data_IF_514421614077
#
_entry.id   IF_514421614077
#
_cell.length_a   1.000
_cell.length_b   1.000
_cell.length_c   1.000
_cell.angle_alpha   90.00
_cell.angle_beta   90.00
_cell.angle_gamma   90.00
#
_symmetry.space_group_name_H-M   'P 1'
#
loop_
_entity.id
_entity.type
_entity.pdbx_description
1 polymer ?
#
# COMPACT_ATOMS: atom_id res chain seq x y z
N UNK A 1 11.14 -3.45 19.32
CA UNK A 1 10.12 -2.53 18.85
C UNK A 1 10.35 -1.63 20.03
N UNK A 2 10.13 -0.21 19.53
CA UNK A 2 9.60 0.85 20.28
C UNK A 2 8.03 0.72 20.83
N UNK A 3 7.43 0.46 22.00
CA UNK A 3 6.18 0.43 21.80
C UNK A 3 5.97 2.13 21.93
N UNK A 4 5.26 2.67 20.80
CA UNK A 4 5.16 3.79 20.43
C UNK A 4 4.76 4.19 21.64
N UNK A 5 4.49 5.11 22.35
CA UNK A 5 3.29 5.92 23.49
C UNK A 5 3.07 6.87 22.64
N UNK A 6 1.92 6.85 22.11
CA UNK A 6 1.26 7.48 21.82
C UNK A 6 0.17 8.66 22.26
N UNK A 7 0.96 9.60 22.45
CA UNK A 7 -0.34 10.64 22.91
C UNK A 7 -1.92 10.77 22.15
N UNK A 8 -2.54 11.21 23.04
CA UNK A 8 -4.07 10.59 22.27
C UNK A 8 -3.82 11.87 21.53
N UNK A 9 -3.05 13.53 22.08
CA UNK A 9 -2.52 14.43 21.38
C UNK A 9 -1.31 14.62 19.60
N UNK A 10 -1.29 13.42 19.60
CA UNK A 10 0.20 13.20 18.60
C UNK A 10 -0.54 12.31 17.42
N UNK A 11 -1.44 11.89 17.46
CA UNK A 11 -2.61 11.32 16.39
C UNK A 11 -3.37 12.50 15.44
N UNK A 12 -2.75 12.63 14.46
CA UNK A 12 -3.78 13.44 13.78
C UNK A 12 -4.11 11.82 13.04
N UNK A 13 -5.46 12.51 11.87
CA UNK A 13 -6.23 11.77 11.37
C UNK A 13 -5.13 11.36 9.63
N UNK A 14 -4.24 12.06 9.33
CA UNK A 14 -3.08 11.90 8.40
C UNK A 14 -2.34 10.50 8.31
N UNK A 15 -1.24 10.97 8.27
CA UNK A 15 -0.03 10.01 8.17
C UNK A 15 0.30 9.18 9.58
N UNK A 16 -0.32 9.78 10.88
CA UNK A 16 0.47 9.55 11.84
C UNK A 16 -0.89 8.11 12.25
N UNK A 17 -2.34 8.45 11.18
CA UNK A 17 -3.43 7.67 11.87
C UNK A 17 -2.60 5.68 10.60
N UNK A 18 -2.12 6.14 9.78
CA UNK A 18 -1.54 5.48 8.73
C UNK A 18 -0.42 4.23 9.39
N UNK A 19 0.37 5.37 10.20
CA UNK A 19 1.36 4.41 10.55
C UNK A 19 1.01 3.78 12.19
N UNK A 20 -0.12 3.88 12.92
CA UNK A 20 -0.82 3.40 13.60
C UNK A 20 -1.05 2.06 13.34
N UNK A 21 -1.54 2.23 12.23
CA UNK A 21 -2.45 1.25 11.60
C UNK A 21 -1.90 -0.26 10.72
N UNK A 22 -0.74 0.38 10.15
CA UNK A 22 0.85 -0.29 9.82
C UNK A 22 1.31 -1.11 10.64
N UNK A 23 1.45 -0.34 12.58
CA UNK A 23 2.28 -0.85 13.74
C UNK A 23 1.18 -1.79 14.12
N UNK A 24 0.12 -1.43 14.25
CA UNK A 24 -1.26 -2.73 15.13
C UNK A 24 -1.12 -3.86 13.68
N UNK A 25 -1.36 -3.83 12.70
CA UNK A 25 -1.38 -4.81 11.59
C UNK A 25 -0.54 -5.54 11.61
N UNK A 26 0.92 -5.03 11.84
CA UNK A 26 2.08 -5.70 11.96
C UNK A 26 2.12 -6.57 13.45
N UNK A 27 1.57 -6.04 14.25
CA UNK A 27 1.67 -6.65 16.04
C UNK A 27 0.46 -7.53 15.95
N UNK A 28 -0.71 -7.92 14.90
CA UNK A 28 -1.40 -8.67 15.10
C UNK A 28 -1.01 -9.66 14.32
N UNK A 29 0.00 -9.61 12.86
CA UNK A 29 0.30 -10.53 12.13
C UNK A 29 1.49 -11.43 12.89
N UNK A 30 2.14 -11.05 14.21
CA UNK A 30 3.14 -12.24 14.86
C UNK A 30 2.75 -12.82 15.87
N UNK A 31 3.16 -13.85 15.70
CA UNK A 31 2.67 -15.48 16.77
C UNK A 31 3.28 -14.81 17.93
N UNK A 32 2.99 -13.56 18.82
CA UNK A 32 3.98 -13.65 19.86
C UNK A 32 3.56 -15.04 20.83
N UNK A 33 2.84 -15.82 20.57
CA UNK A 33 2.84 -17.33 21.82
C UNK A 33 4.11 -18.00 21.57
N UNK A 34 4.14 -18.27 19.89
CA UNK A 34 5.35 -18.67 19.37
C UNK A 34 7.11 -18.11 19.74
N UNK A 35 6.79 -16.54 19.52
CA UNK A 35 7.47 -16.13 20.32
C UNK A 35 8.15 -15.88 21.45
N UNK A 36 7.06 -15.94 22.60
CA UNK A 36 7.47 -15.84 23.58
C UNK A 36 7.88 -17.37 24.50
N UNK A 37 7.89 -18.05 23.56
CA UNK A 37 8.12 -19.98 23.73
C UNK A 37 9.63 -19.67 23.43
N UNK A 38 10.19 -19.12 23.03
CA UNK A 38 11.94 -19.37 22.66
C UNK A 38 12.96 -19.18 24.03
N UNK A 39 13.37 -19.47 24.52
CA UNK A 39 14.25 -19.93 25.88
C UNK A 39 14.95 -19.20 25.38
N UNK A 40 15.56 -18.25 24.82
CA UNK A 40 16.91 -18.07 23.92
C UNK A 40 16.53 -16.35 24.53
N UNK A 41 15.38 -16.19 25.06
CA UNK A 41 15.14 -14.81 24.90
C UNK A 41 15.88 -14.31 26.76
N UNK A 42 16.11 -12.57 26.40
CA UNK A 42 16.36 -12.06 27.53
C UNK A 42 15.28 -11.94 28.75
N UNK A 43 14.82 -11.49 29.80
CA UNK A 43 13.67 -11.13 30.08
C UNK A 43 13.48 -9.79 30.20
N UNK A 44 13.84 -8.76 29.75
CA UNK A 44 13.47 -7.42 29.07
C UNK A 44 12.33 -7.96 27.55
N UNK A 45 12.84 -8.85 26.65
CA UNK A 45 12.38 -9.01 25.84
C UNK A 45 11.38 -9.80 25.86
N UNK A 46 11.21 -10.66 26.74
CA UNK A 46 10.01 -11.51 27.52
C UNK A 46 8.78 -10.16 27.87
N UNK A 47 9.14 -9.79 28.38
CA UNK A 47 8.35 -8.43 29.29
C UNK A 47 8.05 -8.12 28.05
N UNK A 48 8.87 -7.25 26.98
CA UNK A 48 8.09 -6.30 26.09
C UNK A 48 6.95 -7.32 25.15
N UNK A 49 7.42 -8.85 25.09
CA UNK A 49 6.43 -9.31 24.10
C UNK A 49 4.56 -9.30 24.69
N UNK A 50 5.32 -9.68 26.49
CA UNK A 50 4.18 -9.89 27.21
C UNK A 50 3.22 -8.32 27.37
N UNK A 51 3.62 -7.56 27.42
CA UNK A 51 2.73 -5.81 27.21
C UNK A 51 2.59 -5.50 26.10
N UNK A 52 2.86 -6.43 24.69
CA UNK A 52 2.69 -5.88 23.03
C UNK A 52 1.56 -7.10 23.09
N UNK A 53 1.47 -8.01 23.56
CA UNK A 53 0.27 -9.34 23.48
C UNK A 53 -1.10 -8.67 24.29
N UNK A 54 -0.42 -8.13 25.73
CA UNK A 54 -1.58 -7.51 26.21
C UNK A 54 -2.17 -6.33 25.72
N UNK A 55 -1.55 -5.34 25.04
CA UNK A 55 -1.89 -4.37 23.83
C UNK A 55 -2.35 -4.88 22.95
N UNK A 56 -2.82 -5.53 22.31
CA UNK A 56 -2.88 -6.21 20.90
C UNK A 56 -4.90 -6.61 21.67
N UNK A 57 -4.57 -7.57 22.68
CA UNK A 57 -5.75 -8.26 23.16
C UNK A 57 -6.75 -6.93 23.62
N UNK A 58 -6.24 -5.86 24.32
CA UNK A 58 -7.22 -4.77 24.75
C UNK A 58 -7.52 -4.20 23.92
N UNK A 59 -6.80 -3.76 22.65
CA UNK A 59 -7.21 -3.29 21.38
C UNK A 59 -8.42 -3.79 20.60
N UNK A 60 -8.78 -5.11 20.62
CA UNK A 60 -9.58 -5.74 19.98
C UNK A 60 -11.17 -5.10 20.51
N UNK A 61 -11.57 -4.34 19.80
CA UNK A 61 -12.99 -4.05 20.20
C UNK A 61 -14.45 -5.12 20.60
N UNK A 62 -13.89 -6.57 19.84
CA UNK A 62 -14.80 -7.55 20.18
C UNK A 62 -13.84 -8.84 20.53
N UNK A 63 -14.52 -9.31 21.72
CA UNK A 63 -13.43 -10.20 22.36
C UNK A 63 -13.65 -11.34 21.51
N UNK A 64 -14.89 -11.40 21.06
CA UNK A 64 -15.38 -12.67 20.53
C UNK A 64 -15.67 -12.91 18.32
N UNK A 65 -15.38 -11.55 18.21
CA UNK A 65 -14.91 -11.77 16.83
C UNK A 65 -13.70 -12.99 16.59
N UNK A 66 -14.01 -13.94 15.62
CA UNK A 66 -12.98 -14.73 15.01
C UNK A 66 -12.16 -13.71 14.08
N UNK A 67 -10.95 -13.21 14.75
CA UNK A 67 -10.05 -12.55 13.63
C UNK A 67 -10.53 -12.47 12.12
N UNK A 68 -10.78 -11.53 11.31
CA UNK A 68 -11.15 -11.04 10.51
C UNK A 68 -10.74 -11.85 9.05
N UNK A 69 -10.18 -12.88 8.98
CA UNK A 69 -9.42 -13.88 7.92
C UNK A 69 -9.38 -13.00 6.63
N UNK A 70 -9.74 -12.05 6.58
CA UNK A 70 -9.55 -10.90 5.46
C UNK A 70 -8.31 -10.21 5.39
N UNK A 71 -6.42 -11.05 5.42
CA UNK A 71 -5.20 -10.14 5.62
C UNK A 71 -5.49 -8.85 4.83
N UNK A 72 -6.38 -8.29 4.60
CA UNK A 72 -6.33 -7.03 3.91
C UNK A 72 -5.96 -5.89 4.63
N UNK A 73 -4.77 -5.24 4.22
CA UNK A 73 -3.79 -4.18 5.13
C UNK A 73 -4.50 -3.08 5.04
N UNK A 74 -4.75 -2.04 5.26
CA UNK A 74 -5.09 -1.05 5.69
C UNK A 74 -4.19 -0.10 4.37
N UNK A 75 -3.01 -0.06 3.88
CA UNK A 75 -2.72 0.42 2.71
C UNK A 75 -3.32 -0.03 1.92
N UNK A 76 -3.29 -1.55 1.43
CA UNK A 76 -3.88 -2.07 0.44
C UNK A 76 -5.58 -2.13 0.20
N UNK A 77 -6.23 -1.84 1.08
CA UNK A 77 -7.72 -1.31 0.95
C UNK A 77 -7.43 0.39 0.82
N UNK A 78 -6.87 1.06 1.55
CA UNK A 78 -6.66 2.05 0.84
C UNK A 78 -6.55 2.40 -0.29
N UNK A 79 -5.72 1.44 -1.11
CA UNK A 79 -5.50 1.48 -2.48
C UNK A 79 -6.31 1.13 -3.54
N UNK A 80 -6.83 0.37 -3.36
CA UNK A 80 -8.06 -0.31 -4.01
C UNK A 80 -9.68 0.59 -3.46
N UNK A 81 -9.65 1.22 -2.60
CA UNK A 81 -10.82 2.09 -2.48
C UNK A 81 -10.76 3.28 -3.39
N UNK A 82 -9.34 3.90 -3.76
CA UNK A 82 -9.10 4.90 -4.72
C UNK A 82 -9.38 4.29 -6.27
N UNK A 83 -8.34 3.36 -6.47
CA UNK A 83 -8.28 2.32 -7.89
C UNK A 83 -9.57 2.21 -9.01
N UNK A 84 -10.68 1.75 -7.73
CA UNK A 84 -11.92 0.63 -8.19
C UNK A 84 -12.66 1.83 -8.13
N UNK A 85 -13.68 1.50 -9.06
CA UNK A 85 -14.61 2.81 -8.97
C UNK A 85 -16.25 1.68 -8.87
N UNK A 86 -16.00 0.71 -8.16
CA UNK A 86 -17.15 0.07 -7.58
C UNK A 86 -16.50 -0.96 -6.19
N UNK A 87 -17.47 -1.48 -5.54
CA UNK A 87 -16.94 -2.23 -4.57
C UNK A 87 -17.26 -3.76 -5.15
N UNK A 88 -18.11 -4.02 -6.15
CA UNK A 88 -17.47 -5.95 -6.70
C UNK A 88 -15.98 -5.60 -6.78
N UNK A 89 -15.24 -4.90 -7.62
CA UNK A 89 -13.90 -4.31 -8.24
C UNK A 89 -13.12 -4.73 -7.45
N UNK A 90 -13.06 -4.06 -5.95
CA UNK A 90 -12.64 -4.40 -4.62
C UNK A 90 -12.69 -5.62 -4.06
N UNK A 91 -14.01 -6.41 -4.37
CA UNK A 91 -13.82 -7.83 -4.33
C UNK A 91 -13.15 -8.56 -4.40
N UNK A 92 -13.12 -8.69 -6.18
CA UNK A 92 -12.39 -8.58 -7.31
C UNK A 92 -11.17 -8.89 -7.03
N UNK A 93 -10.86 -7.83 -6.95
CA UNK A 93 -9.45 -7.66 -6.75
C UNK A 93 -8.62 -8.26 -5.22
N UNK A 94 -9.26 -8.39 -4.42
CA UNK A 94 -9.36 -9.46 -3.38
C UNK A 94 -9.48 -11.12 -3.10
N UNK A 95 -10.36 -11.22 -4.82
CA UNK A 95 -10.74 -12.96 -4.63
C UNK A 95 -11.64 -13.03 -4.25
N UNK A 96 -12.50 -12.22 -3.83
CA UNK A 96 -13.94 -12.35 -3.10
C UNK A 96 -14.93 -12.39 -4.27
N UNK A 97 -15.56 -13.45 -3.60
CA UNK A 97 -16.99 -13.65 -4.60
C UNK A 97 -18.46 -14.28 -3.92
N UNK A 98 -19.31 -14.42 -4.51
CA UNK A 98 -20.38 -15.04 -4.05
C UNK A 98 -19.89 -16.19 -2.98
N UNK A 99 -19.10 -17.12 -3.52
CA UNK A 99 -18.79 -18.66 -2.62
C UNK A 99 -17.79 -18.37 -1.64
N UNK A 100 -17.03 -16.93 -1.78
CA UNK A 100 -16.27 -16.76 -0.57
C UNK A 100 -16.52 -15.32 -0.67
N UNK A 101 -17.77 -14.72 -0.01
CA UNK A 101 -18.00 -12.85 0.52
C UNK A 101 -17.51 -12.42 1.69
N UNK A 102 -17.41 -10.93 0.98
CA UNK A 102 -16.30 -10.62 1.65
C UNK A 102 -17.19 -10.00 3.58
N UNK A 103 -16.06 -10.26 4.65
CA UNK A 103 -17.09 -9.62 5.77
C UNK A 103 -17.87 -8.77 5.63
N UNK A 104 -18.73 -8.86 6.83
CA UNK A 104 -19.18 -7.22 7.29
C UNK A 104 -18.47 -6.44 8.01
N UNK A 105 -17.30 -6.55 8.66
CA UNK A 105 -16.21 -5.97 8.84
C UNK A 105 -15.72 -5.17 8.11
N UNK A 106 -14.94 -6.41 6.84
CA UNK A 106 -14.17 -5.96 5.69
C UNK A 106 -14.99 -4.96 4.87
N UNK A 107 -16.40 -5.02 4.53
CA UNK A 107 -17.39 -4.41 3.95
C UNK A 107 -17.54 -2.69 4.86
N UNK A 108 -17.74 -2.49 6.61
CA UNK A 108 -17.61 -1.54 7.06
C UNK A 108 -15.99 -1.15 6.73
N UNK A 109 -15.29 -1.45 7.10
CA UNK A 109 -13.88 -1.04 7.14
C UNK A 109 -13.54 -0.32 5.42
N UNK A 110 -14.15 -0.72 4.80
CA UNK A 110 -14.10 0.12 3.13
C UNK A 110 -15.03 1.34 3.07
N UNK A 111 -16.03 0.97 3.49
CA UNK A 111 -17.00 2.04 3.84
C UNK A 111 -16.21 3.40 4.40
N UNK A 112 -15.94 3.20 5.35
CA UNK A 112 -15.26 4.21 6.28
C UNK A 112 -13.71 4.96 5.60
N UNK A 113 -13.42 3.69 5.12
CA UNK A 113 -12.20 4.00 3.61
C UNK A 113 -12.05 5.08 3.12
N UNK A 114 -13.39 4.94 2.28
CA UNK A 114 -13.85 5.44 1.27
C UNK A 114 -14.36 7.17 2.05
N UNK A 115 -14.95 6.80 3.36
CA UNK A 115 -15.33 8.47 4.13
C UNK A 115 -13.76 9.10 3.98
N UNK A 116 -13.07 8.32 5.01
CA UNK A 116 -11.80 8.85 4.99
C UNK A 116 -10.98 9.36 3.69
N UNK A 117 -10.77 9.19 3.09
CA UNK A 117 -10.01 9.69 1.59
C UNK A 117 -11.25 10.82 1.63
N UNK A 118 -12.10 11.22 0.94
CA UNK A 118 -13.03 12.26 1.30
C UNK A 118 -12.25 12.93 1.99
N UNK A 119 -11.51 12.68 3.28
CA UNK A 119 -11.91 14.12 4.46
C UNK A 119 -10.55 14.84 4.12
N UNK A 120 -10.47 16.26 4.20
CA UNK A 120 -9.56 16.76 4.42
C UNK A 120 -8.62 16.10 4.96
N UNK A 121 -8.38 15.41 5.67
CA UNK A 121 -7.30 15.01 6.72
C UNK A 121 -6.48 13.67 5.85
N UNK A 122 -7.12 13.32 5.11
CA UNK A 122 -6.35 12.11 4.06
C UNK A 122 -5.47 12.52 3.72
N UNK A 123 -4.27 11.98 3.74
CA UNK A 123 -2.47 12.27 3.41
C UNK A 123 -2.08 12.29 1.80
N UNK A 124 -1.86 14.09 1.90
CA UNK A 124 -1.49 13.95 0.33
C UNK A 124 -0.62 12.62 -0.62
N UNK A 125 0.32 12.75 0.64
CA UNK A 125 1.51 11.61 -0.26
C UNK A 125 0.75 10.25 -0.51
N UNK A 126 -0.53 9.64 -0.12
CA UNK A 126 -1.21 8.36 -0.55
C UNK A 126 -2.33 9.18 -1.29
N UNK A 127 -2.92 9.90 -1.59
CA UNK A 127 -3.87 10.50 -2.78
C UNK A 127 -3.33 9.78 -4.19
N UNK A 128 -4.20 9.07 -4.80
CA UNK A 128 -4.01 8.50 -5.81
C UNK A 128 -5.03 8.96 -6.91
N UNK A 129 -4.35 10.05 -7.84
CA UNK A 129 -4.83 10.68 -9.27
C UNK A 129 -4.45 10.28 -10.44
N UNK A 130 -5.06 9.23 -10.82
CA UNK A 130 -4.83 8.67 -12.39
C UNK A 130 -5.28 10.10 -13.03
N UNK A 131 -4.48 10.45 -14.20
CA UNK A 131 -4.79 11.17 -15.38
C UNK A 131 -5.06 10.42 -16.43
N UNK A 132 -5.84 10.48 -17.66
CA UNK A 132 -6.16 9.78 -18.28
C UNK A 132 -4.89 10.57 -19.67
N UNK A 133 -4.61 11.37 -19.64
CA UNK A 133 -3.44 12.23 -20.97
C UNK A 133 -1.99 12.87 -19.99
N UNK A 134 -1.21 12.07 -19.89
CA UNK A 134 -0.09 12.54 -19.66
C UNK A 134 -0.17 14.41 -19.80
N UNK A 135 0.53 15.38 -19.22
CA UNK A 135 1.10 16.33 -19.51
C UNK A 135 1.94 16.64 -20.64
N UNK A 136 1.13 17.54 -22.27
CA UNK A 136 2.12 17.51 -22.97
C UNK A 136 3.50 18.65 -22.60
N UNK A 137 3.21 19.34 -21.89
CA UNK A 137 4.17 20.51 -21.43
C UNK A 137 5.50 19.52 -21.07
N UNK A 138 5.20 18.65 -19.92
CA UNK A 138 5.38 17.60 -19.01
C UNK A 138 6.28 16.90 -19.67
N UNK A 139 5.80 16.02 -20.89
CA UNK A 139 6.85 15.32 -21.21
C UNK A 139 7.61 15.92 -22.17
N UNK A 140 7.35 17.25 -22.92
CA UNK A 140 8.21 17.73 -23.81
C UNK A 140 9.72 18.67 -23.24
N UNK A 141 9.17 18.33 -21.64
CA UNK A 141 10.65 18.82 -20.97
C UNK A 141 11.44 17.44 -20.92
N UNK A 142 10.99 16.38 -20.77
CA UNK A 142 11.77 15.16 -20.66
C UNK A 142 13.22 15.45 -21.41
N UNK A 143 14.20 15.22 -20.72
CA UNK A 143 15.22 14.70 -21.61
C UNK A 143 15.51 13.27 -22.30
N UNK A 144 16.26 13.15 -23.03
CA UNK A 144 16.54 12.20 -24.15
C UNK A 144 17.01 10.73 -23.03
N UNK A 145 17.37 10.71 -22.05
CA UNK A 145 17.89 9.81 -21.13
C UNK A 145 16.17 9.22 -20.40
N UNK A 146 15.41 10.41 -20.07
CA UNK A 146 14.37 10.04 -19.65
C UNK A 146 13.46 9.25 -20.08
N UNK A 147 13.36 10.27 -21.85
CA UNK A 147 12.79 9.42 -22.21
C UNK A 147 13.04 7.77 -23.13
N UNK A 148 14.41 7.73 -23.09
CA UNK A 148 14.87 6.45 -23.03
C UNK A 148 14.56 5.32 -21.89
N UNK A 149 14.53 5.93 -20.72
CA UNK A 149 13.94 5.39 -19.37
C UNK A 149 12.60 4.43 -19.52
N UNK A 150 11.59 5.63 -20.10
CA UNK A 150 10.10 5.48 -20.12
C UNK A 150 9.75 4.41 -21.08
N UNK A 151 10.54 4.37 -22.29
CA UNK A 151 10.61 3.80 -23.38
C UNK A 151 10.84 2.64 -22.87
N UNK A 152 11.96 2.28 -22.71
CA UNK A 152 12.50 0.85 -21.94
C UNK A 152 11.59 0.18 -20.98
N UNK A 153 10.82 1.02 -20.06
CA UNK A 153 10.19 0.84 -18.97
C UNK A 153 9.11 0.08 -19.67
N UNK A 154 7.65 0.69 -20.75
CA UNK A 154 6.72 0.51 -21.78
C UNK A 154 7.47 -0.94 -21.96
N UNK A 155 8.57 -1.40 -23.11
CA UNK A 155 8.78 -2.32 -23.20
C UNK A 155 8.93 -3.38 -22.93
N UNK A 156 9.40 -3.78 -21.17
CA UNK A 156 9.58 -4.41 -20.20
C UNK A 156 7.71 -4.89 -19.53
N UNK A 157 7.48 -3.61 -19.49
CA UNK A 157 5.74 -3.56 -18.75
C UNK A 157 4.90 -4.62 -20.10
N UNK A 158 5.25 -4.59 -21.28
CA UNK A 158 4.22 -5.28 -22.51
C UNK A 158 4.63 -6.34 -22.41
N UNK A 159 5.85 -6.82 -22.06
CA UNK A 159 6.62 -8.64 -22.31
C UNK A 159 6.57 -9.04 -20.92
N UNK A 160 6.06 -8.80 -19.49
CA UNK A 160 6.29 -9.04 -17.97
C UNK A 160 4.80 -9.37 -17.66
N UNK A 161 5.14 -10.57 -16.24
CA UNK A 161 3.78 -10.82 -15.50
C UNK A 161 3.32 -10.20 -15.02
N UNK A 162 2.16 -9.86 -14.62
CA UNK A 162 1.06 -8.86 -14.27
C UNK A 162 1.27 -9.13 -12.82
N UNK A 163 2.47 -8.91 -12.29
CA UNK A 163 2.86 -9.10 -10.66
C UNK A 163 3.45 -8.31 -10.03
N UNK A 164 3.58 -7.99 -8.91
CA UNK A 164 4.04 -6.78 -7.86
C UNK A 164 5.74 -7.03 -8.09
N UNK A 165 6.35 -8.56 -8.26
CA UNK A 165 7.78 -8.23 -8.15
C UNK A 165 8.24 -8.09 -9.44
N UNK A 166 7.73 -8.31 -10.34
CA UNK A 166 8.26 -8.53 -11.47
C UNK A 166 7.62 -6.81 -12.12
N UNK A 167 7.03 -6.06 -11.67
CA UNK A 167 6.35 -4.66 -12.20
C UNK A 167 7.42 -4.08 -11.37
N UNK A 168 7.93 -4.19 -9.80
CA UNK A 168 8.98 -3.70 -9.18
C UNK A 168 10.07 -3.98 -10.12
N UNK A 169 10.62 -4.75 -10.52
CA UNK A 169 11.88 -5.02 -11.13
C UNK A 169 11.69 -4.17 -12.39
N UNK A 170 11.13 -4.36 -13.41
CA UNK A 170 10.89 -3.88 -14.28
C UNK A 170 11.16 -2.01 -14.10
N UNK A 171 10.88 -1.23 -13.17
CA UNK A 171 10.78 -0.16 -13.10
C UNK A 171 12.47 0.56 -12.71
N UNK A 172 12.95 -0.92 -11.64
CA UNK A 172 14.08 -0.49 -11.61
C UNK A 172 15.05 -0.51 -12.57
N UNK A 173 14.98 -1.80 -13.12
CA UNK A 173 15.69 -2.28 -14.48
C UNK A 173 15.87 -1.21 -15.78
N UNK A 174 14.35 -0.93 -16.27
CA UNK A 174 14.60 0.08 -17.39
C UNK A 174 15.52 1.58 -17.22
N UNK A 175 15.59 1.91 -16.02
CA UNK A 175 16.65 2.71 -15.61
C UNK A 175 18.41 2.22 -15.50
N UNK A 176 18.17 0.94 -14.84
CA UNK A 176 19.86 0.35 -14.66
C UNK A 176 20.17 -0.20 -16.15
N UNK A 177 19.32 -0.02 -17.21
CA UNK A 177 19.89 -0.61 -18.36
C UNK A 177 20.53 0.21 -19.48
N UNK A 178 20.15 1.63 -19.04
CA UNK A 178 21.38 3.00 -19.13
C UNK A 178 21.79 3.60 -18.32
N UNK A 179 22.35 2.92 -17.40
CA UNK A 179 23.00 3.45 -16.16
C UNK A 179 22.70 4.39 -15.06
N UNK A 180 21.35 4.68 -15.42
CA UNK A 180 20.77 5.64 -14.51
C UNK A 180 20.30 5.31 -13.31
N UNK A 181 19.90 6.25 -12.18
CA UNK A 181 19.57 5.93 -10.86
C UNK A 181 18.02 5.55 -11.07
N UNK A 182 17.31 4.18 -10.46
CA UNK A 182 16.04 4.42 -10.05
C UNK A 182 15.19 5.26 -10.18
N UNK A 183 15.31 6.19 -9.26
CA UNK A 183 14.99 7.51 -9.40
C UNK A 183 14.10 8.06 -10.70
N UNK A 184 14.84 7.96 -11.24
CA UNK A 184 14.37 8.58 -12.81
C UNK A 184 13.65 7.80 -13.46
N UNK A 185 13.10 6.50 -13.32
CA UNK A 185 12.25 6.03 -13.94
C UNK A 185 10.75 6.14 -13.08
N UNK A 186 11.17 5.87 -11.57
CA UNK A 186 9.77 6.78 -10.47
C UNK A 186 9.76 7.76 -11.09
N UNK A 187 10.23 8.58 -11.63
CA UNK A 187 9.92 10.28 -11.89
C UNK A 187 8.97 10.42 -13.17
N UNK A 188 9.53 9.52 -14.15
CA UNK A 188 8.94 10.04 -15.24
C UNK A 188 7.80 9.18 -15.77
N UNK A 189 7.54 8.01 -14.53
CA UNK A 189 6.16 7.15 -13.98
C UNK A 189 4.96 7.98 -13.53
N UNK A 190 5.50 8.59 -12.83
CA UNK A 190 4.84 9.53 -11.68
C UNK A 190 4.17 10.44 -12.63
N UNK A 191 5.17 11.51 -13.47
CA UNK A 191 4.51 12.61 -14.37
C UNK A 191 3.30 11.84 -15.01
N UNK A 192 3.80 10.82 -16.17
CA UNK A 192 2.63 10.22 -16.94
C UNK A 192 2.07 9.85 -16.96
N UNK A 193 1.72 9.09 -15.19
CA UNK A 193 0.70 8.45 -14.89
C UNK A 193 -0.48 9.52 -13.57
N UNK A 194 0.12 10.36 -12.77
CA UNK A 194 -0.69 11.30 -12.19
C UNK A 194 0.20 12.87 -12.28
N UNK A 195 0.93 13.06 -13.19
CA UNK A 195 0.91 14.63 -14.05
C UNK A 195 1.79 14.94 -12.68
N UNK A 196 2.49 14.40 -11.41
CA UNK A 196 3.28 14.67 -10.47
C UNK A 196 5.15 13.47 -10.90
N UNK A 197 5.58 14.94 -9.67
CA UNK A 197 7.34 14.19 -9.94
C UNK A 197 6.89 13.13 -8.73
N UNK A 198 6.11 12.91 -7.83
CA UNK A 198 6.27 11.62 -7.03
C UNK A 198 4.78 11.12 -6.53
N UNK A 199 4.59 10.17 -5.63
CA UNK A 199 3.72 9.80 -5.22
C UNK A 199 3.74 8.26 -4.30
N UNK A 200 2.61 8.00 -3.84
CA UNK A 200 2.34 6.47 -3.06
C UNK A 200 3.21 5.43 -4.35
N UNK A 201 3.44 4.19 -3.62
CA UNK A 201 4.37 2.71 -4.14
C UNK A 201 3.95 3.13 -5.68
N UNK A 202 4.49 3.32 -6.58
CA UNK A 202 3.97 2.98 -7.84
C UNK A 202 3.53 1.73 -8.67
N UNK A 203 4.60 0.13 -7.73
CA UNK A 203 4.28 -1.03 -7.90
C UNK A 203 2.65 -1.40 -7.80
N UNK A 204 2.59 -1.62 -6.52
CA UNK A 204 1.17 -1.55 -6.18
C UNK A 204 -0.21 -1.16 -6.91
N UNK A 205 0.12 0.07 -7.54
CA UNK A 205 -1.02 0.87 -8.16
C UNK A 205 -0.84 0.19 -9.57
N UNK A 206 -0.02 0.19 -10.47
CA UNK A 206 0.32 -1.00 -11.55
C UNK A 206 -0.35 -1.99 -11.58
N UNK A 207 -0.25 -2.89 -10.41
CA UNK A 207 -0.54 -3.98 -10.18
C UNK A 207 -2.24 -4.04 -10.31
N UNK A 208 -2.83 -2.96 -9.45
CA UNK A 208 -4.04 -2.86 -9.52
C UNK A 208 -4.72 -1.95 -10.72
N UNK A 209 -4.25 -1.36 -11.20
CA UNK A 209 -4.35 -0.92 -13.06
C UNK A 209 -4.12 -2.10 -13.65
N UNK A 210 -5.16 -2.43 -15.10
CA UNK A 210 -5.15 -3.17 -16.04
C UNK A 210 -3.90 -2.63 -17.00
N UNK A 211 -2.89 -3.91 -17.49
CA UNK A 211 -1.44 -3.61 -18.11
C UNK A 211 -2.13 -2.81 -19.42
N UNK A 212 -3.45 -3.12 -20.07
CA UNK A 212 -3.85 -2.35 -21.08
C UNK A 212 -4.40 -1.17 -21.12
N UNK A 213 -4.22 -0.27 -19.66
CA UNK A 213 -4.70 0.95 -19.29
C UNK A 213 -3.11 1.78 -19.36
N UNK A 214 -2.35 1.11 -19.25
CA UNK A 214 -0.91 1.79 -18.58
C UNK A 214 0.41 1.34 -19.75
N UNK A 215 -0.09 0.53 -20.78
CA UNK A 215 1.01 0.42 -21.68
C UNK A 215 -0.04 0.57 -23.33
#
# INVERSE_FOLDING_TARGET
>A
ANLVSVSADSVDAGMSLVNLADEYERSCARNLTLELSDESLSRRRKVQLEDLMGAVRLSSIERNSKSDSSNVSFRHLALLAQTKSNDQLVWDSLGLNSSNPPSSLLIDRLEKMRTWIESPHFPEEMRIKIINEAPVEMLQNFSDDEKLVLANLTEMLENCSWDLDTIASCIVDSAKSIEKSPRVAYGVSYICLMGAKKGPRLAPILVELNQREIV
#
